data_IF_198519464225
#
_entry.id   IF_198519464225
#
_cell.length_a   1.000
_cell.length_b   1.000
_cell.length_c   1.000
_cell.angle_alpha   90.00
_cell.angle_beta   90.00
_cell.angle_gamma   90.00
#
_symmetry.space_group_name_H-M   'P 1'
#
loop_
_entity.id
_entity.type
_entity.pdbx_description
1 polymer ?
#
# COMPACT_ATOMS: atom_id res chain seq x y z
N UNK A 1 16.16 -12.45 -8.33
CA UNK A 1 15.07 -12.22 -9.39
C UNK A 1 13.55 -12.74 -8.99
N UNK A 2 12.93 -12.14 -8.32
CA UNK A 2 11.27 -12.56 -7.90
C UNK A 2 10.56 -12.30 -9.22
N UNK A 3 10.32 -13.72 -9.53
CA UNK A 3 9.39 -13.91 -11.04
C UNK A 3 7.86 -13.70 -10.90
N UNK A 4 7.77 -12.98 -11.55
CA UNK A 4 6.54 -12.39 -12.06
C UNK A 4 4.96 -13.38 -11.65
N UNK A 5 4.64 -13.97 -11.01
CA UNK A 5 3.48 -14.20 -9.88
C UNK A 5 3.18 -14.68 -8.90
N UNK A 6 3.99 -13.75 -7.88
CA UNK A 6 3.71 -13.71 -6.54
C UNK A 6 2.46 -13.12 -6.54
N UNK A 7 1.80 -13.80 -6.29
CA UNK A 7 -0.28 -13.16 -5.86
C UNK A 7 0.13 -12.65 -4.52
N UNK A 8 -0.90 -11.23 -4.57
CA UNK A 8 -0.06 -10.16 -3.65
C UNK A 8 -1.47 -9.16 -3.39
N UNK A 9 -1.38 -8.35 -2.33
CA UNK A 9 -2.46 -6.99 -1.77
C UNK A 9 -1.40 -6.25 -2.42
N UNK A 10 -1.95 -5.38 -3.56
CA UNK A 10 -1.57 -3.72 -3.95
C UNK A 10 -2.47 -2.63 -3.29
N UNK A 11 -2.05 -1.38 -2.74
CA UNK A 11 -2.50 -0.52 -2.35
C UNK A 11 -1.88 0.61 -3.65
N UNK A 12 -3.71 0.99 -4.14
CA UNK A 12 -3.63 1.64 -5.23
C UNK A 12 -3.96 3.44 -4.84
N UNK A 13 -3.32 4.44 -5.18
CA UNK A 13 -3.37 5.57 -5.52
C UNK A 13 -3.96 6.47 -6.34
N UNK A 14 -4.70 7.62 -6.52
CA UNK A 14 -5.16 8.03 -7.60
C UNK A 14 -4.98 9.98 -7.31
N UNK A 15 -5.19 10.54 -8.03
CA UNK A 15 -5.56 12.42 -7.89
C UNK A 15 -6.35 12.41 -9.49
N UNK A 16 -6.78 13.29 -9.59
CA UNK A 16 -8.04 14.09 -10.52
C UNK A 16 -7.16 15.21 -11.34
N UNK A 17 -6.31 15.76 -10.68
CA UNK A 17 -5.29 17.02 -11.54
C UNK A 17 -4.17 16.91 -10.70
N UNK A 18 -3.30 17.58 -11.52
CA UNK A 18 -2.24 17.90 -11.40
C UNK A 18 -1.88 18.54 -10.42
N UNK A 19 -2.56 19.46 -9.59
CA UNK A 19 -2.27 20.06 -8.60
C UNK A 19 -2.72 19.27 -7.09
N UNK A 20 -3.49 18.33 -7.46
CA UNK A 20 -4.03 17.51 -6.46
C UNK A 20 -3.09 16.44 -5.34
N UNK A 21 -3.28 16.07 -4.38
CA UNK A 21 -2.29 15.03 -3.56
C UNK A 21 -2.74 13.48 -4.30
N UNK A 22 -1.37 12.59 -4.52
CA UNK A 22 -1.98 11.27 -4.94
C UNK A 22 -3.08 11.00 -3.60
N UNK A 23 -4.17 10.33 -3.45
CA UNK A 23 -4.67 9.91 -2.41
C UNK A 23 -4.96 8.33 -2.38
N UNK A 24 -4.82 7.94 -1.29
CA UNK A 24 -5.63 6.39 -1.47
C UNK A 24 -6.75 5.74 -1.78
N UNK A 25 -6.94 5.66 -2.45
CA UNK A 25 -8.25 5.02 -2.92
C UNK A 25 -8.56 3.58 -2.93
N UNK A 26 -8.09 2.78 -2.34
CA UNK A 26 -8.42 1.30 -1.68
C UNK A 26 -7.17 -0.06 -2.62
N UNK A 27 -7.23 -1.00 -2.34
CA UNK A 27 -6.33 -2.07 -2.74
C UNK A 27 -7.32 -2.80 -3.70
N UNK A 28 -6.17 -3.66 -3.91
CA UNK A 28 -6.31 -4.92 -4.93
C UNK A 28 -5.69 -6.08 -4.70
N UNK A 29 -5.98 -7.29 -4.56
CA UNK A 29 -5.15 -8.59 -5.02
C UNK A 29 -5.56 -8.92 -6.65
N UNK A 30 -3.57 -9.02 -6.53
CA UNK A 30 -2.99 -9.57 -8.06
C UNK A 30 -1.63 -10.60 -8.04
N UNK A 31 -1.58 -11.29 -9.50
CA UNK A 31 -0.49 -12.27 -8.97
C UNK A 31 0.35 -11.19 -9.82
N UNK A 32 1.35 -10.38 -9.27
CA UNK A 32 2.38 -9.55 -10.02
C UNK A 32 1.82 -8.28 -10.12
N UNK A 33 2.64 -7.03 -10.73
CA UNK A 33 2.70 -5.72 -10.97
C UNK A 33 1.84 -5.42 -12.63
N UNK A 34 1.56 -6.42 -13.35
CA UNK A 34 1.34 -6.17 -14.70
C UNK A 34 -0.20 -6.62 -14.36
N UNK A 35 -0.89 -7.57 -13.65
CA UNK A 35 -1.79 -7.63 -13.40
C UNK A 35 -2.93 -6.73 -12.63
N UNK A 36 -1.78 -6.41 -11.64
CA UNK A 36 -1.98 -5.13 -10.33
C UNK A 36 -2.49 -3.81 -11.50
N UNK A 37 -1.76 -3.91 -12.36
CA UNK A 37 -1.85 -2.27 -13.10
C UNK A 37 -3.59 -2.30 -13.78
N UNK A 38 -3.74 -3.77 -14.28
CA UNK A 38 -5.07 -4.00 -15.19
C UNK A 38 -6.05 -3.90 -13.95
N UNK A 39 -5.86 -4.99 -13.08
CA UNK A 39 -7.18 -4.90 -11.83
C UNK A 39 -7.45 -3.59 -11.43
N UNK A 40 -6.55 -2.66 -11.16
CA UNK A 40 -6.80 -1.17 -10.43
C UNK A 40 -7.25 -0.28 -11.37
N UNK A 41 -6.71 -0.53 -12.60
CA UNK A 41 -7.39 0.62 -13.95
C UNK A 41 -9.50 0.12 -13.84
N UNK A 42 -9.35 -1.52 -14.04
CA UNK A 42 -10.36 -1.70 -13.97
C UNK A 42 -11.79 -1.95 -12.83
N UNK A 43 -10.98 -1.74 -12.11
CA UNK A 43 -12.14 -1.72 -10.61
C UNK A 43 -12.10 -0.15 -10.38
N UNK A 44 -11.36 1.04 -10.81
CA UNK A 44 -11.51 1.93 -10.30
C UNK A 44 -11.38 2.76 -11.65
N UNK A 45 -12.10 2.32 -13.01
CA UNK A 45 -11.95 3.09 -14.37
C UNK A 45 -13.45 4.23 -13.59
N UNK A 46 -14.00 4.17 -12.85
CA UNK A 46 -15.20 5.19 -12.69
C UNK A 46 -15.24 7.15 -12.91
N UNK A 47 -13.88 7.35 -12.36
CA UNK A 47 -13.99 8.52 -12.21
C UNK A 47 -12.31 9.00 -13.05
N UNK A 48 -12.35 10.14 -13.88
CA UNK A 48 -11.57 10.86 -14.33
C UNK A 48 -10.63 11.10 -13.78
N UNK A 49 -9.35 10.04 -13.67
CA UNK A 49 -8.46 9.80 -12.96
C UNK A 49 -6.99 10.46 -14.10
N UNK A 50 -6.22 11.41 -13.79
CA UNK A 50 -5.43 11.87 -14.02
C UNK A 50 -3.70 11.35 -14.23
N UNK A 51 -4.20 10.68 -12.92
CA UNK A 51 -2.89 9.60 -12.47
C UNK A 51 -3.36 8.63 -11.32
N UNK A 52 -2.68 6.98 -11.74
CA UNK A 52 -3.71 6.18 -10.98
C UNK A 52 -2.08 5.36 -10.89
N UNK A 53 -2.01 5.06 -9.59
CA UNK A 53 -0.48 4.34 -9.11
C UNK A 53 -0.94 3.14 -8.53
N UNK A 54 -0.23 1.96 -8.88
CA UNK A 54 -0.40 0.69 -7.75
C UNK A 54 0.84 0.51 -7.20
N UNK A 55 0.76 0.02 -5.76
CA UNK A 55 1.87 0.08 -4.79
C UNK A 55 1.85 -1.50 -4.47
N UNK A 56 3.04 -2.26 -4.27
CA UNK A 56 2.80 -3.39 -3.45
C UNK A 56 2.68 -3.13 -2.00
N UNK A 57 2.28 -3.99 -1.54
CA UNK A 57 1.73 -3.33 0.06
C UNK A 57 2.86 -3.44 0.74
N UNK A 58 4.02 -4.52 0.64
CA UNK A 58 5.18 -4.82 1.54
C UNK A 58 6.26 -4.04 1.16
N UNK A 59 5.94 -3.29 -0.10
CA UNK A 59 7.13 -1.44 -0.21
C UNK A 59 6.51 -0.71 0.95
N UNK A 60 4.73 -0.58 1.49
CA UNK A 60 4.88 0.65 2.15
C UNK A 60 5.23 0.28 3.19
N UNK A 61 6.37 1.32 3.56
CA UNK A 61 6.83 1.52 5.19
C UNK A 61 6.53 2.12 5.69
N UNK A 62 5.70 1.70 7.22
CA UNK A 62 4.82 2.74 8.13
C UNK A 62 6.25 3.28 8.77
N UNK A 63 6.05 4.49 9.64
CA UNK A 63 7.29 5.42 10.14
C UNK A 63 6.62 5.22 11.67
N UNK A 64 5.36 5.17 11.70
CA UNK A 64 4.79 5.11 13.21
C UNK A 64 4.22 4.14 14.03
N UNK A 65 3.98 2.69 13.15
CA UNK A 65 3.62 1.85 13.79
C UNK A 65 4.61 1.13 14.47
N UNK A 66 3.90 0.57 15.88
CA UNK A 66 4.65 0.09 16.80
C UNK A 66 4.41 -1.52 16.86
N UNK A 67 4.19 -1.64 15.39
CA UNK A 67 3.84 -3.50 15.30
C UNK A 67 4.42 -4.40 14.44
N UNK A 68 6.23 -3.68 14.33
CA UNK A 68 7.32 -4.38 13.80
C UNK A 68 7.81 -5.48 14.65
N UNK A 69 8.99 -6.29 14.11
CA UNK A 69 9.88 -6.92 15.37
C UNK A 69 10.98 -5.98 15.38
N UNK A 70 10.78 -4.85 15.40
CA UNK A 70 11.92 -3.74 16.07
C UNK A 70 11.10 -3.21 16.61
N UNK A 71 9.81 -3.40 16.74
CA UNK A 71 8.94 -2.14 18.11
C UNK A 71 10.34 -2.77 19.61
N UNK A 72 10.52 -2.07 20.01
CA UNK A 72 11.11 -2.05 21.39
C UNK A 72 10.56 -2.22 22.62
N UNK A 73 11.05 -3.17 23.02
CA UNK A 73 10.03 -3.78 24.52
C UNK A 73 9.73 -2.28 25.03
N UNK A 74 8.84 -1.75 25.33
CA UNK A 74 9.00 -0.90 26.27
C UNK A 74 9.05 -1.89 27.65
N UNK A 75 10.05 -1.57 28.30
CA UNK A 75 10.24 -2.27 29.95
C UNK A 75 9.00 -2.05 30.85
N UNK A 76 8.13 -2.48 30.95
CA UNK A 76 7.19 -2.68 32.37
C UNK A 76 7.96 -1.96 33.31
N UNK A 77 7.59 -0.82 33.45
CA UNK A 77 7.45 -0.10 35.08
C UNK A 77 7.22 -1.06 35.83
N UNK A 78 8.34 -1.76 36.46
CA UNK A 78 7.40 -2.39 37.98
C UNK A 78 7.20 -1.42 38.54
N UNK A 79 5.62 -1.69 39.00
CA UNK A 79 5.55 -1.04 40.46
C UNK A 79 5.66 -1.79 41.91
N UNK A 80 6.58 -1.36 41.80
CA UNK A 80 7.17 -1.67 43.49
C UNK A 80 8.39 -1.02 43.99
N UNK A 81 7.47 -0.48 45.01
CA UNK A 81 7.41 0.08 46.14
C UNK A 81 8.19 -0.95 47.40
#
# INVERSE_FOLDING_TARGET
MRTGLDEGVYEVFARKSRGEPLRHIGYIDAPGDELARVYAWKTYDEENWFEMCVVPRGAVIPVNRVEGPWAKNVPEETPGS
#
